data_IF_175693992369
#
_entry.id   IF_175693992369
#
_cell.length_a   1.000
_cell.length_b   1.000
_cell.length_c   1.000
_cell.angle_alpha   90.00
_cell.angle_beta   90.00
_cell.angle_gamma   90.00
#
_symmetry.space_group_name_H-M   'P 1'
#
loop_
_entity.id
_entity.type
_entity.pdbx_description
1 polymer ?
#
# COMPACT_ATOMS: atom_id res chain seq x y z
N UNK A 1 10.08 -36.45 23.55
CA UNK A 1 10.63 -35.69 22.62
C UNK A 1 9.41 -35.29 21.49
N UNK A 2 9.07 -34.05 21.61
CA UNK A 2 8.10 -33.40 20.47
C UNK A 2 8.98 -32.87 19.42
N UNK A 3 9.62 -32.67 18.96
CA UNK A 3 10.27 -32.18 17.63
C UNK A 3 9.42 -31.72 16.55
N UNK A 4 9.01 -29.91 16.46
CA UNK A 4 7.72 -29.50 15.53
C UNK A 4 8.75 -30.08 14.47
N UNK A 5 8.04 -30.57 13.68
CA UNK A 5 8.41 -30.68 12.35
C UNK A 5 7.73 -29.45 11.24
N UNK A 6 8.77 -28.31 10.94
CA UNK A 6 8.99 -27.20 10.54
C UNK A 6 8.15 -27.39 8.93
N UNK A 7 6.87 -26.80 9.08
CA UNK A 7 6.64 -26.53 7.07
C UNK A 7 7.55 -26.12 6.75
N UNK A 8 8.29 -26.05 5.98
CA UNK A 8 9.09 -25.70 4.76
C UNK A 8 8.38 -26.22 3.97
N UNK A 9 7.63 -25.01 3.34
CA UNK A 9 6.71 -25.31 2.13
C UNK A 9 7.72 -25.58 0.72
N UNK A 10 7.85 -25.72 -0.29
CA UNK A 10 9.21 -26.28 -1.07
C UNK A 10 8.73 -25.46 -2.18
N UNK A 11 10.15 -24.50 -2.57
CA UNK A 11 9.89 -23.27 -3.19
C UNK A 11 9.97 -24.22 -5.17
N UNK A 12 8.76 -24.44 -5.45
CA UNK A 12 8.42 -25.42 -6.91
C UNK A 12 9.17 -24.00 -7.45
N UNK A 13 10.16 -24.31 -8.14
CA UNK A 13 10.28 -23.73 -9.53
C UNK A 13 9.92 -23.73 -10.53
N UNK A 14 8.98 -23.31 -11.37
CA UNK A 14 8.35 -23.93 -12.05
C UNK A 14 7.92 -22.11 -12.78
N UNK A 15 9.46 -22.12 -14.28
CA UNK A 15 9.52 -21.12 -15.49
C UNK A 15 8.10 -21.23 -16.38
N UNK A 16 7.32 -20.30 -15.92
CA UNK A 16 6.62 -19.65 -16.99
C UNK A 16 6.39 -18.44 -16.60
N UNK A 17 6.61 -17.32 -16.44
CA UNK A 17 6.86 -16.12 -15.67
C UNK A 17 6.02 -15.31 -16.70
N UNK A 18 4.46 -16.07 -16.89
CA UNK A 18 3.83 -14.43 -16.66
C UNK A 18 3.85 -14.29 -15.20
N UNK A 19 4.50 -12.53 -15.19
CA UNK A 19 4.11 -11.87 -14.10
C UNK A 19 2.94 -11.40 -14.04
N UNK A 20 2.60 -11.99 -13.00
CA UNK A 20 1.07 -11.56 -12.42
C UNK A 20 1.45 -9.93 -12.22
N UNK A 21 0.84 -9.28 -12.69
CA UNK A 21 0.71 -7.67 -12.69
C UNK A 21 0.16 -7.17 -10.89
N UNK A 22 0.54 -7.74 -10.44
CA UNK A 22 0.24 -7.24 -8.44
C UNK A 22 -0.99 -5.78 -8.95
N UNK A 23 -1.79 -6.29 -8.20
CA UNK A 23 -2.69 -4.76 -8.29
C UNK A 23 -3.58 -4.89 -6.61
N UNK A 24 -3.91 -3.24 -6.44
CA UNK A 24 -4.20 -3.40 -5.22
C UNK A 24 -5.86 -4.06 -5.39
N UNK A 25 -5.83 -4.18 -3.91
CA UNK A 25 -7.66 -5.34 -4.31
C UNK A 25 -8.52 -4.81 -3.96
N UNK A 26 -9.76 -4.58 -4.52
CA UNK A 26 -10.97 -4.17 -3.28
C UNK A 26 -11.06 -2.47 -3.67
N UNK A 27 -11.30 -2.28 -2.66
CA UNK A 27 -11.84 -0.37 -2.72
C UNK A 27 -11.21 0.27 -1.45
N UNK A 28 -10.00 0.61 -1.65
CA UNK A 28 -9.14 1.78 -0.51
C UNK A 28 -10.33 2.98 -0.26
N UNK A 29 -10.64 3.57 0.85
CA UNK A 29 -10.90 5.30 0.81
C UNK A 29 -9.68 5.79 0.75
N UNK A 30 -9.61 7.13 -0.38
CA UNK A 30 -9.06 7.69 -0.29
C UNK A 30 -9.13 8.79 -0.33
N UNK A 31 -7.95 10.04 0.01
CA UNK A 31 -8.24 11.51 -0.02
C UNK A 31 -7.51 12.20 -1.35
N UNK A 32 -8.07 12.17 -2.57
CA UNK A 32 -7.56 11.89 -3.67
C UNK A 32 -7.08 13.79 -4.15
N UNK A 33 -6.86 14.69 -3.38
CA UNK A 33 -6.07 15.98 -3.20
C UNK A 33 -4.54 15.11 -2.58
N UNK A 34 -4.67 14.82 -1.35
CA UNK A 34 -3.42 14.51 -1.14
C UNK A 34 -2.82 13.43 -2.01
N UNK A 35 -3.39 12.27 -2.59
CA UNK A 35 -2.72 11.11 -3.34
C UNK A 35 -1.84 11.95 -4.41
N UNK A 36 -2.60 12.94 -5.28
CA UNK A 36 -1.92 13.32 -6.17
C UNK A 36 -1.06 14.68 -6.03
N UNK A 37 -1.02 15.37 -5.53
CA UNK A 37 -0.04 15.75 -4.46
C UNK A 37 0.74 15.25 -4.36
N UNK A 38 1.13 14.24 -3.48
CA UNK A 38 2.35 13.07 -3.39
C UNK A 38 2.84 12.61 -4.35
N UNK A 39 2.16 12.25 -5.09
CA UNK A 39 2.59 12.34 -7.05
C UNK A 39 3.26 12.65 -7.47
N UNK A 40 3.21 14.22 -7.36
CA UNK A 40 3.20 15.03 -8.37
C UNK A 40 4.50 15.95 -7.42
N UNK A 41 5.10 15.46 -5.97
CA UNK A 41 5.98 16.16 -5.30
C UNK A 41 7.31 14.97 -5.50
N UNK A 42 6.89 14.07 -5.80
CA UNK A 42 8.12 12.47 -6.06
C UNK A 42 8.77 12.97 -7.01
N UNK A 43 10.08 13.15 -6.56
CA UNK A 43 11.50 14.02 -7.67
C UNK A 43 12.21 12.53 -7.68
N UNK A 44 12.91 12.07 -8.41
CA UNK A 44 14.29 11.29 -8.58
C UNK A 44 15.22 11.70 -9.08
N UNK A 45 17.18 11.01 -8.87
CA UNK A 45 17.57 12.26 -9.83
C UNK A 45 17.63 12.26 -10.81
N UNK A 46 16.98 10.70 -11.61
CA UNK A 46 17.22 10.65 -13.38
C UNK A 46 15.97 11.01 -14.25
N UNK A 47 15.23 12.03 -13.42
CA UNK A 47 13.88 12.51 -14.10
C UNK A 47 12.72 11.54 -14.27
N UNK A 48 13.15 10.53 -13.13
CA UNK A 48 11.53 9.42 -13.33
C UNK A 48 10.56 10.11 -12.84
N UNK A 49 9.67 9.81 -14.13
CA UNK A 49 8.30 10.37 -13.51
C UNK A 49 7.19 9.12 -13.12
N UNK A 50 5.70 9.19 -12.42
CA UNK A 50 4.89 7.73 -11.99
C UNK A 50 5.00 7.32 -13.09
N UNK A 51 5.08 7.01 -14.39
CA UNK A 51 4.81 6.33 -15.79
C UNK A 51 6.30 4.87 -15.06
N UNK A 52 7.25 5.22 -14.20
CA UNK A 52 8.09 4.44 -14.74
C UNK A 52 7.83 3.45 -12.96
N UNK A 53 6.87 3.82 -12.56
CA UNK A 53 6.86 2.80 -10.96
C UNK A 53 5.74 1.77 -10.88
N UNK A 54 6.30 0.91 -10.80
CA UNK A 54 5.47 -0.41 -10.39
C UNK A 54 4.90 -0.58 -8.94
N UNK A 55 4.40 -0.97 -9.32
CA UNK A 55 3.44 -1.14 -7.95
C UNK A 55 3.51 -2.50 -7.45
N UNK A 56 3.77 -2.27 -6.03
CA UNK A 56 5.05 -3.66 -5.17
C UNK A 56 3.98 -4.27 -4.46
N UNK A 57 3.29 -3.96 -3.34
CA UNK A 57 2.18 -4.34 -2.56
C UNK A 57 1.52 -2.99 -1.93
N UNK A 58 0.52 -3.22 -1.38
CA UNK A 58 -0.33 -2.34 -0.54
C UNK A 58 -0.09 -3.21 1.04
N UNK A 59 -0.28 -1.97 2.19
CA UNK A 59 -0.03 -2.37 3.27
C UNK A 59 -1.36 -1.44 4.38
N UNK A 60 -2.83 -2.26 4.40
CA UNK A 60 -3.59 -1.41 5.49
C UNK A 60 -3.29 -1.55 6.94
N UNK A 61 -3.80 -0.47 7.38
CA UNK A 61 -4.14 0.06 8.68
C UNK A 61 -5.47 0.33 9.06
N UNK A 62 -6.62 0.13 9.29
CA UNK A 62 -7.93 -0.31 8.68
C UNK A 62 -8.39 -0.01 7.39
N UNK A 63 -8.72 2.14 7.77
CA UNK A 63 -9.12 2.04 6.43
C UNK A 63 -8.21 3.09 5.61
N UNK A 64 -6.79 2.81 6.42
CA UNK A 64 -5.68 4.31 5.68
C UNK A 64 -5.00 2.72 4.95
N UNK A 65 -4.75 2.76 3.78
CA UNK A 65 -3.98 2.05 3.09
C UNK A 65 -2.62 2.74 2.50
N UNK A 66 -1.07 2.14 2.58
CA UNK A 66 -0.02 2.48 2.13
C UNK A 66 0.75 1.48 0.54
N UNK A 67 0.14 2.08 -0.17
CA UNK A 67 0.81 1.64 -1.55
C UNK A 67 2.20 1.78 -1.42
N UNK A 68 3.28 0.57 -2.21
CA UNK A 68 4.63 0.93 -2.54
C UNK A 68 5.12 0.73 -3.71
N UNK A 69 5.70 2.07 -4.27
CA UNK A 69 6.25 1.53 -5.23
C UNK A 69 7.85 1.75 -5.69
N UNK A 70 8.47 0.84 -6.44
CA UNK A 70 9.29 0.57 -6.72
C UNK A 70 9.90 1.45 -8.27
N UNK A 71 10.63 2.70 -8.82
CA UNK A 71 10.89 2.82 -10.15
C UNK A 71 11.86 2.00 -10.56
N UNK A 72 11.31 1.45 -12.24
CA UNK A 72 12.34 0.85 -12.54
C UNK A 72 13.01 1.07 -13.22
N UNK A 73 13.35 2.25 -13.30
CA UNK A 73 14.48 3.21 -13.44
C UNK A 73 15.63 3.46 -12.95
N UNK A 74 15.52 3.52 -11.74
CA UNK A 74 16.82 4.28 -10.81
C UNK A 74 16.23 3.56 -9.67
N UNK A 75 15.43 2.12 -9.49
CA UNK A 75 15.12 1.37 -8.57
C UNK A 75 15.34 1.88 -6.38
N UNK A 76 14.86 3.47 -7.01
CA UNK A 76 13.96 3.86 -5.86
C UNK A 76 13.11 3.44 -4.89
N UNK A 77 12.15 3.49 -3.94
CA UNK A 77 11.28 3.37 -3.35
C UNK A 77 10.45 4.33 -3.19
N UNK A 78 9.48 4.38 -3.24
CA UNK A 78 8.18 5.03 -2.67
C UNK A 78 7.05 4.43 -2.01
N UNK A 79 6.54 5.38 -1.58
CA UNK A 79 5.39 5.25 -0.53
C UNK A 79 4.65 6.28 -0.88
N UNK A 80 3.07 5.85 -1.29
CA UNK A 80 2.11 6.81 -0.98
C UNK A 80 1.08 6.30 -0.39
N UNK A 81 0.96 7.28 0.55
CA UNK A 81 -0.59 7.14 1.72
C UNK A 81 -1.95 7.47 0.99
N UNK A 82 -3.13 6.78 1.75
CA UNK A 82 -4.33 7.01 0.95
C UNK A 82 -5.03 8.57 1.54
N UNK A 83 -4.41 8.77 2.75
CA UNK A 83 -4.54 10.10 3.35
C UNK A 83 -3.03 10.53 4.24
N UNK A 84 -3.38 11.99 4.24
CA UNK A 84 -2.19 12.38 5.11
C UNK A 84 -1.84 11.64 6.97
N UNK A 85 -0.91 11.14 7.03
CA UNK A 85 -0.59 10.23 8.18
C UNK A 85 -0.74 10.92 9.25
N UNK A 86 -0.64 12.18 9.07
CA UNK A 86 -0.09 13.26 10.64
C UNK A 86 -1.55 13.77 11.14
N UNK A 87 -2.46 13.53 10.12
CA UNK A 87 -3.64 14.04 10.47
C UNK A 87 -4.41 13.35 11.76
N UNK A 88 -4.89 13.94 12.68
CA UNK A 88 -5.50 13.76 14.24
C UNK A 88 -6.72 13.01 14.02
N UNK A 89 -7.43 13.35 13.08
CA UNK A 89 -8.65 13.26 12.17
C UNK A 89 -8.74 12.42 11.15
N UNK A 90 -8.18 11.13 11.06
CA UNK A 90 -8.16 10.21 10.24
C UNK A 90 -9.80 9.58 9.82
N UNK A 91 -9.60 9.05 8.66
CA UNK A 91 -10.73 8.08 8.00
C UNK A 91 -10.73 7.12 8.98
N UNK A 92 -9.93 6.03 9.97
CA UNK A 92 -10.08 5.39 10.82
C UNK A 92 -10.66 6.20 12.22
N UNK A 93 -10.24 7.65 12.47
CA UNK A 93 -11.15 8.11 13.73
C UNK A 93 -12.49 7.93 13.36
N UNK A 94 -12.45 8.64 11.89
CA UNK A 94 -13.52 9.15 11.90
C UNK A 94 -14.90 7.71 11.72
N UNK A 95 -14.58 6.81 11.55
CA UNK A 95 -15.18 5.77 11.18
C UNK A 95 -15.56 5.18 13.00
N UNK A 96 -14.45 5.14 13.72
CA UNK A 96 -14.74 4.66 15.12
C UNK A 96 -15.69 5.48 15.59
N UNK A 97 -15.18 6.76 15.71
CA UNK A 97 -16.36 8.11 16.29
C UNK A 97 -17.46 7.58 16.21
N UNK A 98 -17.97 7.41 14.45
CA UNK A 98 -19.66 7.70 13.94
C UNK A 98 -20.13 5.72 14.60
N UNK A 99 -19.39 4.93 14.62
CA UNK A 99 -19.63 3.67 15.19
C UNK A 99 -20.03 3.82 16.45
N UNK A 100 -18.80 4.20 17.70
CA UNK A 100 -19.36 4.47 18.63
C UNK A 100 -20.71 5.74 19.16
N UNK A 101 -20.96 6.05 18.34
CA UNK A 101 -21.85 7.44 18.65
C UNK A 101 -23.73 6.64 17.92
N UNK A 102 -23.30 6.06 16.97
CA UNK A 102 -24.70 5.25 16.90
C UNK A 102 -25.18 4.06 17.58
N UNK A 103 -24.11 3.54 18.13
CA UNK A 103 -24.19 1.99 19.41
C UNK A 103 -24.95 2.78 20.97
N UNK A 104 -24.94 3.83 21.09
CA UNK A 104 -25.36 4.53 22.14
C UNK A 104 -27.07 4.85 22.64
N UNK A 105 -27.75 4.73 21.37
CA UNK A 105 -29.07 4.73 20.93
C UNK A 105 -29.99 3.72 21.22
#
# INVERSE_FOLDING_TARGET
>A
MNDTEDLTLPLVMNHSEDVEEIKPQGRPIVDINYVFNTIKSISHPFGCTFKNFIFTHEVRNGCISSFYFKCNFCNQKDVIHSEEPANTFNTNTAMVTSTVNTGQG
#
